data_IF_509443644760
#
_entry.id   IF_509443644760
#
_cell.length_a   1.000
_cell.length_b   1.000
_cell.length_c   1.000
_cell.angle_alpha   90.00
_cell.angle_beta   90.00
_cell.angle_gamma   90.00
#
_symmetry.space_group_name_H-M   'P 1'
#
loop_
_entity.id
_entity.type
_entity.pdbx_description
1 polymer ?
#
# COMPACT_ATOMS: atom_id res chain seq x y z
N UNK A 1 -42.09 8.35 -42.47
CA UNK A 1 -41.26 9.02 -41.48
C UNK A 1 -40.35 8.01 -40.70
N UNK A 2 -39.08 8.83 -41.10
CA UNK A 2 -38.36 7.95 -39.63
C UNK A 2 -38.21 8.32 -38.90
N UNK A 3 -38.37 8.17 -37.44
CA UNK A 3 -37.84 8.28 -36.05
C UNK A 3 -36.34 8.49 -35.84
N UNK A 4 -35.55 9.33 -36.03
CA UNK A 4 -34.51 9.40 -35.25
C UNK A 4 -34.43 9.32 -33.91
N UNK A 5 -33.75 8.74 -33.52
CA UNK A 5 -33.83 8.63 -31.78
C UNK A 5 -33.02 9.62 -31.75
N UNK A 6 -32.90 10.72 -31.73
CA UNK A 6 -31.77 11.82 -31.17
C UNK A 6 -31.58 11.06 -29.13
N UNK A 7 -30.58 10.49 -28.81
CA UNK A 7 -30.01 10.39 -27.50
C UNK A 7 -29.43 8.69 -27.33
N UNK A 8 -28.19 8.96 -27.58
CA UNK A 8 -27.07 7.96 -27.12
C UNK A 8 -25.73 8.54 -27.06
N UNK A 9 -25.41 9.48 -27.05
CA UNK A 9 -24.17 10.27 -27.09
C UNK A 9 -23.56 10.87 -25.42
N UNK A 10 -24.16 9.72 -24.72
CA UNK A 10 -23.75 10.09 -23.62
C UNK A 10 -23.17 8.89 -22.75
N UNK A 11 -22.22 7.98 -23.69
CA UNK A 11 -20.89 6.92 -22.64
C UNK A 11 -20.30 7.99 -21.69
N UNK A 12 -20.84 8.70 -20.63
CA UNK A 12 -20.20 8.62 -19.44
C UNK A 12 -19.95 7.69 -18.44
N UNK A 13 -19.09 6.42 -19.22
CA UNK A 13 -18.57 5.18 -18.44
C UNK A 13 -18.12 6.44 -17.15
N UNK A 14 -18.82 6.11 -15.85
CA UNK A 14 -18.45 6.65 -14.33
C UNK A 14 -17.53 5.92 -14.60
N UNK A 15 -15.87 6.91 -14.37
CA UNK A 15 -14.81 6.60 -13.89
C UNK A 15 -14.96 7.08 -12.26
N UNK A 16 -15.25 5.98 -11.19
CA UNK A 16 -14.38 5.73 -9.47
C UNK A 16 -13.33 6.01 -9.56
N UNK A 17 -12.69 7.46 -9.00
CA UNK A 17 -11.16 7.44 -8.42
C UNK A 17 -11.40 7.55 -7.25
N UNK A 18 -10.28 7.27 -6.81
CA UNK A 18 -9.87 7.51 -4.78
C UNK A 18 -9.03 8.75 -5.17
N UNK A 19 -9.74 10.17 -5.02
CA UNK A 19 -9.16 11.04 -4.72
C UNK A 19 -8.30 11.78 -3.39
N UNK A 20 -6.95 11.38 -3.57
CA UNK A 20 -5.92 11.81 -2.88
C UNK A 20 -6.46 11.71 -0.96
N UNK A 21 -6.61 10.20 -0.97
CA UNK A 21 -7.50 9.76 0.64
C UNK A 21 -5.87 10.11 1.24
N UNK A 22 -6.29 10.72 2.54
CA UNK A 22 -4.66 10.54 3.12
C UNK A 22 -5.12 10.01 4.50
N UNK A 23 -4.71 9.19 5.05
CA UNK A 23 -4.99 8.76 6.72
C UNK A 23 -3.78 8.78 7.71
N UNK A 24 -3.95 9.37 8.78
CA UNK A 24 -2.95 9.65 9.79
C UNK A 24 -2.86 8.10 10.54
N UNK A 25 -1.96 7.63 10.25
CA UNK A 25 -1.52 5.97 11.28
C UNK A 25 -0.61 6.90 12.77
N UNK A 26 -0.35 8.30 12.90
CA UNK A 26 -0.01 8.60 14.40
C UNK A 26 1.34 7.94 14.70
N UNK A 27 2.27 8.33 15.79
CA UNK A 27 3.20 7.94 15.81
C UNK A 27 3.52 6.03 16.03
N UNK A 28 4.21 6.00 15.93
CA UNK A 28 4.84 4.61 15.47
C UNK A 28 6.11 3.79 16.22
N UNK A 29 5.89 3.90 17.41
CA UNK A 29 6.98 4.31 18.63
C UNK A 29 7.66 3.12 19.61
N UNK A 30 6.77 2.05 19.87
CA UNK A 30 6.84 0.39 20.12
C UNK A 30 6.31 -0.31 19.98
N UNK A 31 4.87 -0.09 19.34
CA UNK A 31 4.03 -1.04 18.99
C UNK A 31 3.83 -1.42 17.19
N UNK A 32 3.47 -2.49 17.02
CA UNK A 32 3.21 -2.71 15.71
C UNK A 32 1.73 -2.54 15.29
N UNK A 33 1.34 -1.54 14.26
CA UNK A 33 0.13 -0.87 13.36
C UNK A 33 0.22 -1.55 12.16
N UNK A 34 -0.72 -2.63 12.29
CA UNK A 34 -1.55 -3.84 11.09
C UNK A 34 -2.75 -2.55 10.02
N UNK A 35 -2.15 -1.75 9.20
CA UNK A 35 -2.94 -1.07 8.93
C UNK A 35 -3.79 -2.35 7.58
N UNK A 36 -5.10 -2.21 7.38
CA UNK A 36 -5.64 -3.23 6.21
C UNK A 36 -6.57 -2.73 5.36
N UNK A 37 -6.63 -2.41 4.44
CA UNK A 37 -7.99 -2.21 3.81
C UNK A 37 -7.74 -3.03 2.21
N UNK A 38 -9.25 -2.80 1.54
CA UNK A 38 -9.60 -3.06 0.51
C UNK A 38 -9.93 -2.33 -0.60
N UNK A 39 -9.68 -2.28 -1.84
CA UNK A 39 -9.89 -1.53 -2.60
C UNK A 39 -10.29 -2.48 -4.18
N UNK A 40 -10.93 -1.92 -4.55
CA UNK A 40 -11.60 -2.20 -6.53
C UNK A 40 -10.60 -1.38 -7.60
N UNK A 41 -9.98 -2.22 -8.59
CA UNK A 41 -9.74 -1.40 -9.50
C UNK A 41 -10.70 -1.03 -10.48
N UNK A 42 -10.82 -0.27 -11.17
CA UNK A 42 -11.86 0.34 -12.22
C UNK A 42 -11.83 -0.45 -13.44
N UNK A 43 -12.58 -0.18 -14.38
CA UNK A 43 -13.01 -0.74 -15.70
C UNK A 43 -11.77 -0.28 -16.98
N UNK A 44 -11.30 0.95 -16.72
CA UNK A 44 -10.54 1.74 -17.15
C UNK A 44 -9.51 2.70 -16.52
N UNK A 45 -8.45 1.73 -16.04
CA UNK A 45 -7.67 2.61 -14.78
C UNK A 45 -6.21 2.40 -15.60
N UNK A 46 -5.58 3.87 -15.46
CA UNK A 46 -4.33 3.58 -15.88
C UNK A 46 -3.28 3.75 -14.78
N UNK A 47 -3.37 4.27 -13.33
CA UNK A 47 -2.52 4.32 -12.46
C UNK A 47 -3.07 4.53 -10.96
N UNK A 48 -2.18 3.72 -10.00
CA UNK A 48 -2.18 4.18 -8.65
C UNK A 48 -1.78 3.95 -8.29
N UNK A 49 -1.35 4.74 -6.86
CA UNK A 49 -0.48 5.25 -5.74
C UNK A 49 -1.19 4.87 -4.29
N UNK A 50 0.12 3.85 -3.78
CA UNK A 50 0.10 4.06 -2.47
C UNK A 50 1.11 5.09 -1.74
N UNK A 51 0.86 5.21 -0.69
CA UNK A 51 2.46 6.36 -0.16
C UNK A 51 2.39 5.92 1.29
N UNK A 52 3.28 5.69 1.95
CA UNK A 52 3.54 5.89 3.62
C UNK A 52 4.52 6.81 3.86
N UNK A 53 4.33 7.89 4.12
CA UNK A 53 5.06 9.34 4.45
C UNK A 53 4.93 9.49 6.15
N UNK A 54 6.11 10.29 6.15
CA UNK A 54 6.45 11.25 7.78
C UNK A 54 6.03 12.70 7.87
N UNK A 55 6.06 13.18 8.74
CA UNK A 55 5.61 14.76 8.81
C UNK A 55 5.86 15.13 7.99
N UNK A 56 7.06 15.89 7.54
CA UNK A 56 7.76 16.47 6.64
C UNK A 56 7.13 16.16 5.27
N UNK A 57 6.06 15.34 4.82
CA UNK A 57 6.08 14.80 3.65
C UNK A 57 7.04 13.96 2.82
N UNK A 58 7.91 13.42 4.04
CA UNK A 58 9.08 12.05 3.57
C UNK A 58 8.80 11.01 3.16
N UNK A 59 8.62 10.62 1.75
CA UNK A 59 8.43 9.23 1.38
C UNK A 59 9.32 8.48 2.27
N UNK A 60 8.40 7.63 2.35
CA UNK A 60 9.56 6.23 3.03
C UNK A 60 9.22 4.86 2.09
N UNK A 61 7.41 4.57 1.69
CA UNK A 61 7.52 3.76 0.61
C UNK A 61 6.49 4.64 -0.37
N UNK A 62 6.65 4.34 -1.39
CA UNK A 62 5.50 4.19 -2.74
C UNK A 62 5.16 3.12 -3.15
N UNK A 63 4.06 2.82 -3.63
CA UNK A 63 3.74 1.45 -4.32
C UNK A 63 2.78 1.90 -5.39
N UNK A 64 3.38 1.93 -6.56
CA UNK A 64 3.14 2.15 -8.27
C UNK A 64 2.20 1.11 -8.43
N UNK A 65 0.75 1.37 -8.85
CA UNK A 65 0.53 0.22 -9.71
C UNK A 65 0.13 1.00 -11.11
N UNK A 66 1.12 0.50 -11.86
CA UNK A 66 0.92 0.91 -13.51
C UNK A 66 0.42 0.11 -14.37
N UNK A 67 -0.52 0.22 -14.99
CA UNK A 67 -1.76 -0.86 -15.70
C UNK A 67 -1.29 -2.42 -15.07
N UNK A 68 -0.48 -3.32 -15.97
CA UNK A 68 0.49 -4.61 -15.71
C UNK A 68 1.34 -4.67 -14.38
N UNK A 69 1.82 -3.77 -14.03
CA UNK A 69 3.16 -3.34 -13.17
C UNK A 69 3.05 -3.34 -11.84
N UNK A 70 3.09 -4.03 -10.57
CA UNK A 70 3.40 -3.13 -9.62
C UNK A 70 4.81 -3.07 -8.48
N UNK A 71 4.88 -1.87 -8.64
CA UNK A 71 6.34 -1.39 -8.35
C UNK A 71 6.50 -0.72 -6.98
N UNK A 72 7.41 -0.96 -6.17
CA UNK A 72 7.79 -0.42 -5.10
C UNK A 72 9.48 0.49 -4.69
N UNK A 73 8.73 1.95 -4.66
CA UNK A 73 10.19 2.67 -4.33
C UNK A 73 10.74 2.75 -3.04
N UNK A 74 11.77 2.60 -2.42
CA UNK A 74 11.91 2.91 -0.66
C UNK A 74 12.61 4.62 -1.18
N UNK A 75 12.51 4.89 -0.18
CA UNK A 75 13.31 6.62 0.30
C UNK A 75 14.89 5.71 -0.18
N UNK A 76 15.27 7.25 -1.19
CA UNK A 76 16.59 7.00 -1.37
C UNK A 76 17.01 6.14 -2.35
N UNK A 77 15.98 5.47 -2.73
CA UNK A 77 16.23 4.29 -4.01
C UNK A 77 15.46 4.70 -5.02
N UNK A 78 15.66 4.64 -6.77
CA UNK A 78 14.83 4.68 -7.58
C UNK A 78 13.54 3.39 -7.44
N UNK A 79 13.68 2.32 -8.33
CA UNK A 79 12.96 1.27 -8.17
C UNK A 79 13.32 0.23 -7.09
N UNK A 80 13.20 -0.53 -5.95
CA UNK A 80 14.11 -1.42 -5.63
C UNK A 80 12.96 -2.77 -5.67
N UNK A 81 12.16 -2.35 -6.18
CA UNK A 81 11.22 -4.02 -6.55
C UNK A 81 10.35 -3.64 -7.67
N UNK A 82 9.96 -4.57 -8.73
CA UNK A 82 8.67 -4.42 -9.33
C UNK A 82 8.13 -5.99 -9.41
N UNK A 83 6.66 -6.20 -9.65
CA UNK A 83 5.88 -7.45 -10.17
C UNK A 83 5.54 -7.02 -11.25
N UNK A 84 5.56 -8.14 -12.13
CA UNK A 84 4.63 -7.70 -13.95
C UNK A 84 3.44 -9.11 -13.66
N UNK A 85 2.42 -8.50 -14.39
CA UNK A 85 1.12 -9.01 -14.67
C UNK A 85 0.82 -9.29 -15.81
N UNK A 86 0.48 -10.10 -16.36
CA UNK A 86 0.29 -10.36 -17.96
C UNK A 86 -0.94 -9.72 -18.17
N UNK A 87 -1.66 -9.20 -17.13
CA UNK A 87 -3.24 -8.50 -17.58
C UNK A 87 -2.93 -7.01 -16.58
N UNK A 88 -3.39 -5.77 -17.33
CA UNK A 88 -3.76 -4.82 -16.94
C UNK A 88 -4.39 -5.01 -15.54
N UNK A 89 -4.08 -4.94 -14.20
CA UNK A 89 -4.70 -5.08 -13.13
C UNK A 89 -5.64 -3.57 -13.12
N UNK A 90 -5.12 -2.85 -13.16
CA UNK A 90 -6.05 -1.43 -13.35
C UNK A 90 -7.77 -1.45 -14.19
N UNK A 91 -7.95 -2.11 -15.14
CA UNK A 91 -8.82 -2.28 -16.00
C UNK A 91 -9.75 -4.23 -15.91
N UNK A 92 -9.64 -4.49 -14.69
CA UNK A 92 -9.86 -5.97 -14.70
C UNK A 92 -11.18 -5.89 -13.69
N UNK A 93 -11.08 -5.14 -13.04
CA UNK A 93 -12.03 -4.97 -11.58
C UNK A 93 -11.36 -5.58 -10.29
N UNK A 94 -10.36 -6.20 -10.07
CA UNK A 94 -9.50 -7.03 -9.42
C UNK A 94 -9.95 -6.14 -7.79
N UNK A 95 -10.19 -7.19 -7.07
CA UNK A 95 -10.50 -6.85 -5.87
C UNK A 95 -8.82 -6.84 -5.17
N UNK A 96 -9.16 -6.27 -4.48
CA UNK A 96 -6.81 -5.76 -4.08
C UNK A 96 -7.35 -5.86 -2.58
N UNK A 97 -6.65 -6.65 -1.66
CA UNK A 97 -6.28 -6.56 -0.25
C UNK A 97 -5.02 -5.56 -0.28
N UNK A 98 -4.72 -4.78 0.79
CA UNK A 98 -3.86 -4.69 1.37
C UNK A 98 -3.31 -4.47 2.50
N UNK A 99 -2.49 -5.01 3.22
CA UNK A 99 -2.05 -5.03 4.82
C UNK A 99 -0.32 -4.77 4.36
N UNK A 100 -0.22 -3.63 6.06
CA UNK A 100 0.80 -3.33 6.08
C UNK A 100 1.18 -3.23 7.61
N UNK A 101 2.42 -3.77 7.72
CA UNK A 101 2.86 -4.05 9.01
C UNK A 101 3.96 -3.31 9.32
N UNK A 102 3.57 -2.23 10.26
CA UNK A 102 4.65 -0.63 10.67
C UNK A 102 5.11 -1.26 11.95
N UNK A 103 6.35 -1.09 11.95
CA UNK A 103 6.55 -0.94 13.27
C UNK A 103 7.75 -0.07 13.45
N UNK A 104 9.15 0.27 14.34
CA UNK A 104 10.20 0.38 14.80
C UNK A 104 11.02 0.18 13.69
N UNK A 105 11.16 -1.05 13.56
CA UNK A 105 12.11 -1.98 12.89
C UNK A 105 12.29 -2.33 11.12
N UNK A 106 10.83 -1.99 10.65
CA UNK A 106 10.83 -2.11 9.23
C UNK A 106 8.96 -1.91 8.84
N UNK A 107 8.73 -1.98 7.70
CA UNK A 107 7.61 -1.80 6.98
C UNK A 107 7.47 -3.21 6.47
N UNK A 108 6.93 -4.18 6.38
CA UNK A 108 6.09 -5.40 5.84
C UNK A 108 4.87 -4.98 5.22
N UNK A 109 4.91 -5.05 3.64
CA UNK A 109 3.46 -4.93 3.24
C UNK A 109 3.02 -5.49 2.34
N UNK A 110 1.84 -6.45 2.27
CA UNK A 110 1.29 -8.12 1.69
C UNK A 110 0.18 -7.02 0.88
N UNK A 111 0.21 -7.88 -0.33
CA UNK A 111 -1.12 -7.15 -1.17
C UNK A 111 -1.20 -8.61 -2.06
N UNK A 112 -2.62 -8.71 -1.53
CA UNK A 112 -3.42 -10.08 -2.19
C UNK A 112 -4.37 -9.67 -3.29
N UNK A 113 -3.88 -9.50 -4.87
CA UNK A 113 -5.06 -9.20 -5.90
C UNK A 113 -5.61 -10.59 -6.01
N UNK A 114 -7.10 -10.40 -5.50
CA UNK A 114 -7.93 -11.97 -5.81
C UNK A 114 -8.05 -12.54 -7.10
N UNK A 115 -7.62 -13.76 -7.73
CA UNK A 115 -7.20 -14.66 -8.24
C UNK A 115 -5.75 -14.91 -8.99
N UNK A 116 -5.18 -13.99 -8.42
CA UNK A 116 -3.47 -14.41 -8.73
C UNK A 116 -3.09 -14.71 -7.23
N UNK A 117 -1.22 -14.84 -7.64
CA UNK A 117 -0.41 -15.50 -6.51
C UNK A 117 -0.05 -13.81 -5.63
N UNK A 118 -0.27 -14.07 -4.22
CA UNK A 118 0.04 -12.70 -3.13
C UNK A 118 1.81 -12.87 -3.22
N UNK A 119 1.61 -11.15 -2.79
CA UNK A 119 3.06 -10.72 -2.78
C UNK A 119 3.36 -10.16 -1.52
N UNK A 120 4.31 -10.50 -1.54
CA UNK A 120 5.17 -9.63 -0.10
C UNK A 120 6.12 -8.43 -0.15
N UNK A 121 6.42 -7.52 0.03
CA UNK A 121 7.71 -6.43 -0.10
C UNK A 121 7.67 -5.75 1.57
N UNK A 122 9.23 -6.14 1.69
CA UNK A 122 9.91 -5.79 3.31
C UNK A 122 10.51 -5.08 2.76
N UNK A 123 10.62 -3.50 3.88
CA UNK A 123 11.64 -2.27 3.77
C UNK A 123 12.29 -2.70 4.73
N UNK A 124 13.73 -2.85 4.99
CA UNK A 124 14.35 -2.62 6.04
C UNK A 124 15.75 -1.51 5.94
N UNK A 125 15.88 -0.41 6.75
CA UNK A 125 16.34 0.27 6.45
C UNK A 125 17.82 -0.26 7.06
N UNK A 126 19.26 0.34 6.38
CA UNK A 126 20.28 -0.05 6.61
C UNK A 126 20.59 -0.41 7.83
N UNK A 127 20.27 0.10 9.32
CA UNK A 127 20.51 0.07 10.01
C UNK A 127 19.54 -0.14 11.45
N UNK A 128 18.36 -1.02 10.42
CA UNK A 128 17.21 -1.63 10.77
C UNK A 128 16.97 -2.21 12.44
N UNK A 129 18.25 -2.80 12.80
CA UNK A 129 18.29 -3.59 14.11
C UNK A 129 18.09 -2.57 15.38
N UNK A 130 18.48 -1.20 15.03
CA UNK A 130 18.47 -0.09 15.79
C UNK A 130 17.07 0.24 16.49
N UNK A 131 16.22 -0.03 15.35
CA UNK A 131 14.79 0.44 15.80
C UNK A 131 14.30 1.62 15.46
N UNK A 132 15.13 2.31 14.51
CA UNK A 132 15.14 3.87 14.50
C UNK A 132 14.14 4.15 13.09
N UNK A 133 13.59 3.41 12.49
CA UNK A 133 12.69 3.51 11.23
C UNK A 133 11.55 4.85 11.17
N UNK A 134 10.93 5.26 12.46
CA UNK A 134 10.43 6.39 13.06
C UNK A 134 10.54 6.94 13.97
N UNK A 135 11.67 6.82 14.58
CA UNK A 135 12.28 7.24 15.44
C UNK A 135 12.04 8.84 15.97
N UNK A 136 12.10 9.80 15.44
CA UNK A 136 11.90 11.04 14.91
C UNK A 136 10.57 11.20 14.43
N UNK A 137 9.79 10.78 14.21
CA UNK A 137 8.08 10.70 13.29
C UNK A 137 7.48 10.79 14.97
N UNK A 138 6.18 11.79 14.33
CA UNK A 138 5.12 12.17 14.89
C UNK A 138 3.86 11.60 14.75
N UNK A 139 3.83 11.77 13.15
CA UNK A 139 2.65 11.26 12.67
C UNK A 139 3.20 10.73 11.32
N UNK A 140 2.86 8.66 11.40
CA UNK A 140 2.98 8.71 10.00
C UNK A 140 1.85 8.58 9.19
N UNK A 141 1.61 8.54 7.67
CA UNK A 141 0.43 9.11 6.96
C UNK A 141 0.41 8.22 5.59
N UNK A 142 -0.55 7.44 5.74
CA UNK A 142 -0.77 6.80 4.50
C UNK A 142 -2.13 7.67 3.56
N UNK A 143 -1.28 7.72 1.99
CA UNK A 143 -1.85 8.50 1.08
C UNK A 143 -2.31 6.88 0.08
N UNK A 144 -3.79 7.49 -0.22
CA UNK A 144 -4.02 6.69 -1.76
C UNK A 144 -4.66 7.39 -2.66
N UNK A 145 -4.42 7.02 -3.64
CA UNK A 145 -4.48 7.91 -5.21
C UNK A 145 -4.56 7.20 -6.41
N UNK A 146 -5.66 7.30 -6.80
CA UNK A 146 -5.57 7.04 -8.30
C UNK A 146 -6.86 6.17 -8.70
N UNK A 147 -7.19 5.01 -9.67
CA UNK A 147 -8.04 4.35 -10.54
C UNK A 147 -8.40 3.49 -9.84
N UNK A 148 -8.72 3.23 -8.37
CA UNK A 148 -9.19 2.11 -7.35
C UNK A 148 -10.38 3.13 -6.88
N UNK A 149 -10.81 1.87 -6.56
CA UNK A 149 -12.77 2.99 -5.28
C UNK A 149 -12.25 1.72 -3.93
N UNK A 150 -12.01 2.08 -3.23
CA UNK A 150 -12.00 1.72 -1.72
C UNK A 150 -13.29 0.77 -1.45
N UNK A 151 -13.56 0.02 -0.88
CA UNK A 151 -14.49 -0.88 -0.74
C UNK A 151 -14.45 -0.94 0.73
N UNK A 152 -13.23 -1.08 1.73
CA UNK A 152 -13.81 -0.58 3.07
C UNK A 152 -12.70 0.46 3.64
N UNK A 153 -12.96 0.90 4.80
CA UNK A 153 -12.47 2.23 5.56
C UNK A 153 -10.71 1.47 5.62
N UNK A 154 -9.83 2.38 6.19
CA UNK A 154 -8.43 1.55 6.40
C UNK A 154 -8.66 1.62 7.66
N UNK A 155 -8.31 0.63 7.78
CA UNK A 155 -8.41 -0.60 9.30
C UNK A 155 -6.89 -0.09 10.06
N UNK A 156 -7.16 0.13 11.50
CA UNK A 156 -5.50 -0.03 11.96
C UNK A 156 -5.89 -0.07 13.14
N UNK A 157 -5.14 -1.90 12.94
CA UNK A 157 -4.70 -2.59 14.57
C UNK A 157 -3.48 -2.24 15.08
N UNK A 158 -3.78 -2.31 16.32
CA UNK A 158 -2.38 -1.45 17.01
C UNK A 158 -2.13 -3.02 18.41
N UNK A 159 -0.98 -3.50 18.07
CA UNK A 159 -0.25 -4.51 18.67
C UNK A 159 0.56 -4.10 19.83
N UNK A 160 1.07 -4.59 21.26
CA UNK A 160 1.93 -4.61 21.82
C UNK A 160 2.89 -5.25 21.47
N UNK A 161 4.14 -5.00 21.76
CA UNK A 161 5.64 -5.69 21.32
C UNK A 161 5.17 -7.05 22.31
N UNK A 162 4.54 -7.27 23.39
CA UNK A 162 4.23 -8.10 24.14
C UNK A 162 3.68 -9.46 23.22
N UNK A 163 2.81 -8.97 22.33
CA UNK A 163 1.69 -9.90 21.79
C UNK A 163 2.16 -10.46 20.78
N UNK A 164 3.51 -9.89 20.09
CA UNK A 164 3.82 -10.17 18.85
C UNK A 164 5.05 -11.09 19.00
N UNK A 165 4.54 -12.38 18.89
CA UNK A 165 5.69 -13.66 18.68
C UNK A 165 6.59 -13.11 17.68
N UNK A 166 6.62 -13.70 16.70
CA UNK A 166 7.33 -13.99 15.36
C UNK A 166 8.86 -12.55 15.83
N UNK A 167 8.45 -11.03 15.90
CA UNK A 167 9.34 -10.55 15.73
C UNK A 167 10.49 -10.71 16.97
N UNK A 168 10.59 -11.12 17.89
CA UNK A 168 11.23 -11.48 18.97
C UNK A 168 11.66 -13.11 18.56
N UNK A 169 11.62 -13.47 17.77
CA UNK A 169 12.23 -14.39 16.98
C UNK A 169 13.08 -13.92 15.75
N UNK A 170 12.64 -13.11 15.06
CA UNK A 170 13.43 -12.76 14.06
C UNK A 170 15.05 -11.99 14.51
N UNK A 171 14.61 -11.19 15.74
CA UNK A 171 15.60 -10.57 16.23
C UNK A 171 16.44 -11.58 17.13
N UNK A 172 15.60 -12.55 17.46
CA UNK A 172 17.04 -14.00 18.15
C UNK A 172 17.67 -14.38 16.85
N UNK A 173 17.25 -14.52 16.25
CA UNK A 173 17.79 -15.59 15.29
C UNK A 173 18.64 -14.49 14.51
N UNK A 174 18.55 -13.27 14.16
CA UNK A 174 19.25 -12.17 13.27
C UNK A 174 20.66 -11.80 14.38
N UNK A 175 20.20 -11.63 15.44
CA UNK A 175 21.42 -11.28 16.54
C UNK A 175 22.60 -11.88 16.35
N UNK A 176 22.13 -13.30 16.25
CA UNK A 176 23.40 -14.83 16.58
C UNK A 176 24.23 -14.99 15.58
N UNK A 177 23.93 -14.10 14.48
CA UNK A 177 24.28 -14.57 13.10
C UNK A 177 25.68 -13.22 12.83
N UNK A 178 25.31 -12.39 13.18
CA UNK A 178 26.66 -11.26 13.43
C UNK A 178 28.11 -11.16 14.56
#
# INVERSE_FOLDING_TARGET
MKYKSKDDNNNEICKRFTNHLIHPLFKINEEEKVVEFNMRTSTLGNFGLIELFEDDKKSLLKINFNKSVIEFFEMEKNVSYSKDYKFNLLEISAKILITMRLNKYFVLTSILVMGFPNFYYKLFPKDWWNGKLFEKTQNAHLLIHGDFVKITPINVQIFKEEDIYWVRILLKCMVTYN
#
